data_IF_514510690026
#
_entry.id   IF_514510690026
#
_cell.length_a   1.000
_cell.length_b   1.000
_cell.length_c   1.000
_cell.angle_alpha   90.00
_cell.angle_beta   90.00
_cell.angle_gamma   90.00
#
_symmetry.space_group_name_H-M   'P 1'
#
loop_
_entity.id
_entity.type
_entity.pdbx_description
1 polymer ?
#
# COMPACT_ATOMS: atom_id res chain seq x y z
N UNK A 1 3.28 5.56 5.17
CA UNK A 1 3.59 5.74 6.46
C UNK A 1 3.49 4.49 7.27
N UNK A 2 3.91 4.83 8.43
CA UNK A 2 3.71 3.34 9.24
C UNK A 2 3.99 3.81 11.30
N UNK A 3 2.79 2.88 11.47
CA UNK A 3 3.02 3.38 12.94
C UNK A 3 4.13 3.65 13.83
N UNK A 4 5.21 3.54 14.74
CA UNK A 4 6.11 3.21 15.70
C UNK A 4 5.45 1.57 16.38
N UNK A 5 6.36 1.44 16.30
CA UNK A 5 6.94 -0.21 16.64
C UNK A 5 6.17 -0.37 18.42
N UNK A 6 5.85 -0.70 19.04
CA UNK A 6 4.71 -1.18 20.37
C UNK A 6 6.00 -2.63 20.85
N UNK A 7 6.53 -2.59 19.75
CA UNK A 7 6.87 -4.15 20.27
C UNK A 7 6.23 -5.69 20.16
N UNK A 8 4.51 -5.03 20.39
CA UNK A 8 3.26 -6.18 20.16
C UNK A 8 3.36 -6.59 18.75
N UNK A 9 3.52 -7.68 18.37
CA UNK A 9 3.60 -7.70 16.47
C UNK A 9 1.91 -7.84 16.45
N UNK A 10 1.01 -7.66 17.06
CA UNK A 10 -0.20 -8.02 16.79
C UNK A 10 -0.97 -6.08 16.20
N UNK A 11 -0.61 -5.93 17.83
CA UNK A 11 -1.01 -3.86 17.48
C UNK A 11 -0.13 -3.37 16.37
N UNK A 12 1.31 -3.99 16.35
CA UNK A 12 1.99 -3.23 15.01
C UNK A 12 1.56 -3.40 13.54
N UNK A 13 0.74 -4.54 13.63
CA UNK A 13 0.49 -4.95 12.37
C UNK A 13 -1.10 -4.67 12.20
N UNK A 14 -1.82 -4.75 13.12
CA UNK A 14 -3.48 -3.81 13.07
C UNK A 14 -3.17 -1.99 13.12
N UNK A 15 -2.22 -1.60 13.57
CA UNK A 15 -1.67 0.00 13.10
C UNK A 15 -1.59 -0.05 11.77
N UNK A 16 -0.75 -0.81 11.16
CA UNK A 16 -0.04 -0.49 9.78
C UNK A 16 -1.61 -1.17 8.44
N UNK A 17 -2.29 -1.75 9.22
CA UNK A 17 -3.71 -2.15 8.07
C UNK A 17 -4.27 -0.60 8.25
N UNK A 18 -4.82 -0.47 9.75
CA UNK A 18 -5.58 0.79 9.65
C UNK A 18 -4.55 2.28 8.62
N UNK A 19 -3.32 2.24 8.54
CA UNK A 19 -2.56 3.32 8.23
C UNK A 19 -3.55 2.94 6.57
N UNK A 20 -2.87 2.17 6.51
CA UNK A 20 -2.95 1.68 5.01
C UNK A 20 -4.18 2.16 3.77
N UNK A 21 -5.85 1.43 5.28
CA UNK A 21 -6.92 1.71 4.64
C UNK A 21 -7.11 3.34 4.75
N UNK A 22 -6.88 3.90 5.63
CA UNK A 22 -7.15 5.60 5.79
C UNK A 22 -6.33 6.17 4.57
N UNK A 23 -5.16 5.74 4.01
CA UNK A 23 -4.12 6.03 2.92
C UNK A 23 -5.60 5.67 1.32
N UNK A 24 -5.35 4.61 1.63
CA UNK A 24 -6.30 4.18 0.27
C UNK A 24 -7.80 4.76 0.20
N UNK A 25 -8.64 5.17 1.09
CA UNK A 25 -9.76 5.80 1.24
C UNK A 25 -9.58 7.64 0.90
N UNK A 26 -8.37 7.88 1.36
CA UNK A 26 -8.05 9.19 0.91
C UNK A 26 -7.75 9.24 -0.53
N UNK A 27 -6.51 8.31 -0.93
CA UNK A 27 -5.97 8.45 -2.11
C UNK A 27 -7.71 7.91 -3.39
N UNK A 28 -8.86 7.31 -2.81
CA UNK A 28 -9.55 7.01 -3.88
C UNK A 28 -10.87 8.60 -4.09
N UNK A 29 -10.97 9.14 -3.28
CA UNK A 29 -11.52 10.33 -3.57
C UNK A 29 -10.27 11.67 -4.02
N UNK A 30 -8.67 11.38 -4.40
CA UNK A 30 -8.24 11.83 -4.69
C UNK A 30 -6.94 12.14 -5.99
N UNK A 31 -7.07 10.67 -6.12
CA UNK A 31 -6.61 10.31 -7.21
C UNK A 31 -6.49 10.77 -8.60
N UNK A 32 -6.20 11.41 -9.77
CA UNK A 32 -6.38 11.22 -10.79
C UNK A 32 -6.61 9.85 -11.69
N UNK A 33 -7.32 9.13 -12.45
CA UNK A 33 -7.40 8.28 -12.99
C UNK A 33 -6.37 8.48 -13.78
N UNK A 34 -5.66 6.97 -14.23
CA UNK A 34 -4.88 6.87 -15.55
C UNK A 34 -4.93 7.58 -16.82
N UNK A 35 -6.30 7.29 -17.13
CA UNK A 35 -6.98 8.00 -18.24
C UNK A 35 -6.71 9.42 -18.17
N UNK A 36 -7.46 9.92 -17.08
CA UNK A 36 -7.32 11.71 -16.98
C UNK A 36 -5.98 11.79 -17.23
N UNK A 37 -4.82 11.61 -16.47
CA UNK A 37 -3.65 11.85 -16.80
C UNK A 37 -3.25 11.19 -18.26
N UNK A 38 -3.49 10.30 -18.94
CA UNK A 38 -3.20 10.12 -20.51
C UNK A 38 -1.65 9.12 -20.35
N UNK A 39 -1.32 8.10 -19.41
CA UNK A 39 -0.54 7.60 -19.01
C UNK A 39 -1.26 5.82 -18.42
N UNK A 40 -0.89 5.11 -18.73
CA UNK A 40 -1.49 3.94 -18.57
C UNK A 40 -1.30 3.58 -16.88
N UNK A 41 0.37 3.89 -16.50
CA UNK A 41 0.66 3.85 -14.99
C UNK A 41 0.61 4.94 -14.30
N UNK A 42 -0.62 5.75 -14.70
CA UNK A 42 -0.70 7.21 -14.03
C UNK A 42 -1.97 6.92 -12.73
N UNK A 43 -2.06 7.99 -12.04
CA UNK A 43 -2.35 7.63 -10.67
C UNK A 43 -1.52 6.73 -9.78
N UNK A 44 -0.53 6.99 -9.00
CA UNK A 44 0.00 6.33 -8.16
C UNK A 44 -0.02 6.11 -7.32
N UNK A 45 0.18 5.20 -6.02
CA UNK A 45 0.04 5.44 -4.76
C UNK A 45 1.73 4.32 -3.92
N UNK A 46 2.18 4.72 -3.38
CA UNK A 46 3.32 4.36 -2.60
C UNK A 46 2.73 3.90 -1.12
N UNK A 47 2.39 2.78 -1.15
CA UNK A 47 2.32 2.32 0.84
C UNK A 47 2.99 1.46 1.04
N UNK A 48 3.81 2.29 2.33
CA UNK A 48 4.54 1.63 2.97
C UNK A 48 3.82 0.64 4.18
N UNK A 49 4.26 -0.80 4.54
CA UNK A 49 3.62 -1.46 5.18
C UNK A 49 4.56 -2.44 6.17
N UNK A 50 4.20 -3.08 7.09
CA UNK A 50 4.56 -4.08 7.86
C UNK A 50 4.29 -5.56 7.64
N UNK A 51 4.74 -6.36 6.91
CA UNK A 51 5.09 -7.89 5.86
C UNK A 51 3.79 -8.90 6.72
N UNK A 52 2.83 -8.86 6.46
CA UNK A 52 1.93 -9.94 7.38
C UNK A 52 0.79 -10.33 6.05
N UNK A 53 -0.08 -11.83 6.36
CA UNK A 53 -0.92 -12.24 5.40
C UNK A 53 -2.41 -11.51 5.55
N UNK A 54 -2.50 -10.55 6.81
CA UNK A 54 -3.73 -9.66 6.84
C UNK A 54 -3.39 -8.10 5.38
N UNK A 55 -1.85 -7.93 4.97
CA UNK A 55 -2.06 -6.94 4.17
C UNK A 55 -1.66 -7.40 3.04
N UNK A 56 -1.49 -8.51 2.57
CA UNK A 56 -1.53 -9.32 1.76
C UNK A 56 -2.57 -9.43 0.81
N UNK A 57 -4.21 -10.00 2.02
CA UNK A 57 -5.26 -9.88 2.04
C UNK A 57 -5.89 -8.55 1.25
N UNK A 58 -5.82 -7.55 2.33
CA UNK A 58 -5.91 -5.96 1.55
C UNK A 58 -5.17 -5.66 0.54
N UNK A 59 -4.00 -6.06 0.11
CA UNK A 59 -3.18 -5.81 -1.39
C UNK A 59 -4.41 -6.76 -2.42
N UNK A 60 -4.70 -7.50 -2.28
CA UNK A 60 -5.50 -8.74 -2.89
C UNK A 60 -7.27 -8.20 -3.14
N UNK A 61 -7.51 -8.04 -2.02
CA UNK A 61 -8.90 -7.48 -2.24
C UNK A 61 -9.71 -6.23 -2.49
N UNK A 62 -8.30 -5.00 -2.27
CA UNK A 62 -9.09 -3.65 -2.17
C UNK A 62 -7.84 -3.20 -3.60
N UNK A 63 -6.39 -3.03 -3.02
CA UNK A 63 -5.51 -2.67 -4.00
C UNK A 63 -5.36 -3.17 -5.35
N UNK A 64 -5.70 -4.21 -6.08
CA UNK A 64 -6.00 -4.89 -7.17
C UNK A 64 -7.09 -4.92 -7.60
N UNK A 65 -8.25 -4.57 -6.60
CA UNK A 65 -9.14 -4.25 -7.45
C UNK A 65 -9.55 -2.42 -8.21
N UNK A 66 -8.45 -1.93 -7.40
CA UNK A 66 -8.80 -0.22 -8.24
C UNK A 66 -7.23 0.24 -9.03
N UNK A 67 -6.26 -0.80 -8.94
CA UNK A 67 -5.43 -0.53 -9.70
C UNK A 67 -4.59 -1.27 -10.69
N UNK A 68 -4.73 -0.87 -11.95
CA UNK A 68 -4.20 -2.04 -12.85
C UNK A 68 -2.43 -2.83 -12.97
N UNK A 69 -2.04 -2.43 -11.93
CA UNK A 69 -0.16 -2.55 -11.67
C UNK A 69 0.03 -2.60 -10.11
N UNK A 70 0.16 -3.68 -9.27
CA UNK A 70 -0.01 -3.51 -7.96
C UNK A 70 1.42 -4.55 -7.49
N UNK A 71 2.83 -3.91 -7.18
CA UNK A 71 4.15 -4.91 -6.53
C UNK A 71 4.39 -4.71 -5.08
N UNK A 72 4.50 -5.61 -4.92
CA UNK A 72 5.41 -5.44 -3.77
C UNK A 72 7.27 -5.01 -4.11
N UNK A 73 6.99 -4.52 -3.45
CA UNK A 73 8.88 -3.59 -3.18
C UNK A 73 9.45 -3.83 -1.83
N UNK A 74 10.86 -4.25 -1.77
CA UNK A 74 11.63 -4.42 -0.81
C UNK A 74 13.10 -3.52 -0.56
N UNK A 75 13.22 -2.59 -0.53
CA UNK A 75 14.11 -1.96 -0.90
C UNK A 75 15.44 -2.01 -0.23
N UNK A 76 16.73 -2.24 -0.83
CA UNK A 76 17.59 -2.77 -0.25
C UNK A 76 17.92 -1.69 1.15
N UNK A 77 17.64 -0.32 1.34
CA UNK A 77 17.76 0.14 2.05
C UNK A 77 16.91 -0.28 3.49
N UNK A 78 16.09 -1.55 3.39
CA UNK A 78 15.08 -1.58 4.30
C UNK A 78 16.28 -2.76 4.73
N UNK A 79 16.12 -3.23 6.10
CA UNK A 79 16.81 -3.62 6.82
C UNK A 79 16.27 -5.39 6.89
N UNK A 80 17.24 -6.21 6.64
CA UNK A 80 16.47 -7.50 6.59
C UNK A 80 15.79 -8.38 7.40
N UNK A 81 16.65 -7.72 8.56
CA UNK A 81 15.38 -8.18 9.98
C UNK A 81 13.95 -7.42 9.72
N UNK A 82 14.23 -6.03 9.48
CA UNK A 82 12.38 -5.55 9.11
C UNK A 82 11.54 -6.13 8.45
N UNK A 83 10.27 -6.20 8.63
CA UNK A 83 9.02 -6.96 7.94
C UNK A 83 8.55 -5.55 7.09
N UNK A 84 9.28 -4.35 7.39
CA UNK A 84 8.71 -3.78 6.22
C UNK A 84 8.84 -3.65 4.74
N UNK A 85 7.77 -3.37 3.71
CA UNK A 85 7.69 -3.54 2.38
C UNK A 85 7.01 -2.37 2.03
N UNK A 86 6.90 -2.37 0.94
CA UNK A 86 5.85 -1.10 0.01
C UNK A 86 5.10 -1.76 -1.21
N UNK A 87 3.89 -0.98 -1.22
CA UNK A 87 3.32 -2.01 -2.04
C UNK A 87 3.10 -0.50 -2.98
N UNK A 88 3.79 -0.90 -4.68
CA UNK A 88 3.56 0.51 -5.88
C UNK A 88 2.25 -0.21 -6.13
N UNK A 89 1.69 0.90 -5.96
CA UNK A 89 0.03 0.72 -7.03
C UNK A 89 0.31 2.03 -8.06
N UNK A 90 -0.22 1.34 -9.21
CA UNK A 90 -0.26 2.32 -10.67
C UNK A 90 -1.30 1.54 -11.29
N UNK A 91 -1.49 2.69 -11.88
CA UNK A 91 -3.03 3.12 -13.03
C UNK A 91 -4.32 2.85 -12.13
N UNK A 92 -4.45 3.91 -11.48
CA UNK A 92 -6.08 4.09 -10.88
C UNK A 92 -6.99 4.21 -11.68
N UNK A 93 -7.90 3.13 -11.82
CA UNK A 93 -8.58 3.05 -12.62
C UNK A 93 -9.81 2.58 -11.41
N UNK A 94 -10.77 3.64 -10.59
CA UNK A 94 -12.02 3.36 -10.02
C UNK A 94 -12.94 3.02 -10.72
#
# INVERSE_FOLDING_TARGET
MAANSSGNVTHDIQSSLEICEAVFEFARFNLRSADSVGRKKGGVLLLKFFAHPLLEKFRAETLESYFSYVYYVKPESSRSESREGYFLCQGWNP
#
